data_IF_071685393561
#
_entry.id   IF_071685393561
#
_cell.length_a   1.000
_cell.length_b   1.000
_cell.length_c   1.000
_cell.angle_alpha   90.00
_cell.angle_beta   90.00
_cell.angle_gamma   90.00
#
_symmetry.space_group_name_H-M   'P 1'
#
loop_
_entity.id
_entity.type
_entity.pdbx_description
1 polymer ?
#
# COMPACT_ATOMS: atom_id res chain seq x y z
N UNK A 1 -14.21 -9.97 14.95
CA UNK A 1 -13.11 -10.93 13.75
C UNK A 1 -11.74 -10.41 14.27
N UNK A 2 -10.51 -11.31 14.36
CA UNK A 2 -9.40 -10.93 15.04
C UNK A 2 -8.54 -10.35 14.02
N UNK A 3 -7.87 -8.97 14.13
CA UNK A 3 -7.20 -8.42 13.86
C UNK A 3 -5.68 -9.62 13.67
N UNK A 4 -5.84 -9.60 12.24
CA UNK A 4 -4.24 -10.60 11.77
C UNK A 4 -2.87 -9.99 12.39
N UNK A 5 -2.57 -8.70 12.82
CA UNK A 5 -1.52 -8.43 13.53
C UNK A 5 -1.42 -8.53 15.04
N UNK A 6 -2.29 -8.00 15.52
CA UNK A 6 -2.08 -7.75 17.35
C UNK A 6 -3.28 -9.06 17.69
N UNK A 7 -4.01 -9.61 17.04
CA UNK A 7 -4.69 -10.81 17.25
C UNK A 7 -6.24 -10.18 18.44
N UNK A 8 -6.42 -8.83 18.57
CA UNK A 8 -7.32 -8.11 19.15
C UNK A 8 -8.51 -8.44 18.31
N UNK A 9 -9.89 -8.99 18.85
CA UNK A 9 -11.09 -8.62 18.14
C UNK A 9 -10.89 -7.09 17.53
N UNK A 10 -11.89 -6.90 15.98
CA UNK A 10 -12.02 -5.52 15.61
C UNK A 10 -13.40 -5.15 16.24
N UNK A 11 -13.45 -4.27 16.94
CA UNK A 11 -14.63 -4.00 17.19
C UNK A 11 -15.17 -2.69 16.83
N UNK A 12 -14.31 -2.18 15.55
CA UNK A 12 -14.87 -1.11 14.71
C UNK A 12 -14.43 -1.34 13.20
N UNK A 13 -15.00 -0.42 12.50
CA UNK A 13 -15.02 -0.69 11.21
C UNK A 13 -12.97 -0.68 10.51
N UNK A 14 -13.12 -2.30 10.70
CA UNK A 14 -11.10 -2.31 10.15
C UNK A 14 -10.97 -2.34 8.80
N UNK A 15 -9.60 -2.10 8.46
CA UNK A 15 -9.81 -2.51 7.11
C UNK A 15 -9.14 -3.99 6.38
N UNK A 16 -8.94 -4.38 4.96
CA UNK A 16 -8.53 -5.23 4.84
C UNK A 16 -7.46 -5.03 4.11
N UNK A 17 -6.40 -6.11 4.14
CA UNK A 17 -4.65 -6.04 3.22
C UNK A 17 -5.31 -6.31 1.91
N UNK A 18 -4.73 -5.43 1.12
CA UNK A 18 -5.47 -5.85 -0.20
C UNK A 18 -4.45 -6.95 -1.12
N UNK A 19 -3.72 -7.57 -0.22
CA UNK A 19 -2.79 -8.44 -0.94
C UNK A 19 -3.54 -9.88 -0.07
N UNK A 20 -3.35 -10.47 1.15
CA UNK A 20 -3.97 -11.66 1.63
C UNK A 20 -5.58 -11.58 2.12
N UNK A 21 -6.73 -10.23 1.95
CA UNK A 21 -7.15 -9.87 2.79
C UNK A 21 -7.80 -9.40 3.79
N UNK A 22 -6.55 -9.98 4.54
CA UNK A 22 -6.50 -10.19 5.84
C UNK A 22 -7.57 -9.07 6.97
N UNK A 23 -8.16 -8.79 7.33
CA UNK A 23 -8.79 -8.40 8.79
C UNK A 23 -7.60 -7.39 9.16
N UNK A 24 -7.49 -5.93 9.46
CA UNK A 24 -7.02 -5.06 10.52
C UNK A 24 -7.17 -4.02 10.74
N UNK A 25 -7.12 -3.75 12.03
CA UNK A 25 -7.04 -2.29 12.51
C UNK A 25 -6.67 -1.36 11.56
N UNK A 26 -7.31 -0.58 11.41
CA UNK A 26 -6.44 0.80 10.51
C UNK A 26 -5.37 1.19 11.35
N UNK A 27 -4.92 1.12 12.63
CA UNK A 27 -3.46 1.43 12.98
C UNK A 27 -2.64 0.30 12.87
N UNK A 28 -3.13 -0.60 12.75
CA UNK A 28 -2.21 -2.29 12.63
C UNK A 28 -2.40 -2.41 11.09
N UNK A 29 -2.64 -1.44 10.25
CA UNK A 29 -2.38 -1.88 9.21
C UNK A 29 -1.47 -0.75 8.38
N UNK A 30 -0.78 -1.03 7.38
CA UNK A 30 0.35 0.15 6.83
C UNK A 30 -0.64 0.41 5.10
N UNK A 31 -0.31 2.12 4.98
CA UNK A 31 -1.13 2.50 3.74
C UNK A 31 0.44 2.65 2.65
N UNK A 32 0.19 2.35 1.22
CA UNK A 32 0.83 2.57 0.81
C UNK A 32 0.15 3.07 -0.72
N UNK A 33 0.41 3.64 -1.25
CA UNK A 33 -0.61 3.94 -2.91
C UNK A 33 -2.11 4.20 -2.66
N UNK A 34 -2.35 4.43 -1.57
CA UNK A 34 -3.76 4.14 -1.08
C UNK A 34 -4.42 3.01 -0.79
N UNK A 35 -3.37 2.16 -0.89
CA UNK A 35 -4.02 0.59 -0.36
C UNK A 35 -3.10 0.19 0.86
N UNK A 36 -4.43 -0.48 1.69
CA UNK A 36 -3.83 -0.86 3.12
C UNK A 36 -3.22 -2.34 3.16
N UNK A 37 -2.41 -2.84 4.01
CA UNK A 37 -1.67 -3.84 4.20
C UNK A 37 -1.37 -4.03 5.69
N UNK A 38 -1.07 -5.72 5.78
CA UNK A 38 -0.59 -6.27 6.78
C UNK A 38 0.88 -6.31 7.11
N UNK A 39 1.56 -6.21 7.70
CA UNK A 39 2.89 -5.60 8.05
C UNK A 39 3.76 -7.15 7.31
N UNK A 40 3.73 -8.29 7.26
CA UNK A 40 3.55 -9.33 6.04
C UNK A 40 4.10 -8.97 4.76
N UNK A 41 2.30 -8.46 3.97
CA UNK A 41 2.61 -7.89 2.49
C UNK A 41 3.35 -6.65 2.80
N UNK A 42 2.99 -5.79 3.23
CA UNK A 42 3.70 -4.79 3.65
C UNK A 42 4.90 -4.52 2.64
N UNK A 43 5.75 -5.20 3.20
CA UNK A 43 7.05 -5.09 2.55
C UNK A 43 6.94 -5.70 0.70
N UNK A 44 6.38 -6.40 0.53
CA UNK A 44 6.28 -6.83 -0.83
C UNK A 44 5.29 -5.47 -1.66
N UNK A 45 5.00 -5.12 -0.43
CA UNK A 45 3.87 -3.57 -1.35
C UNK A 45 4.76 -2.27 -1.62
N UNK A 46 5.97 -2.71 -0.48
CA UNK A 46 6.86 -1.35 -0.48
C UNK A 46 7.47 -1.15 -1.60
N UNK A 47 7.91 -2.48 -2.02
CA UNK A 47 9.10 -2.80 -3.18
C UNK A 47 8.67 -2.71 -4.19
N UNK A 48 6.76 -3.10 -4.81
CA UNK A 48 6.13 -2.90 -5.80
C UNK A 48 6.00 -1.37 -6.03
N UNK A 49 5.47 -0.87 -5.00
CA UNK A 49 5.36 0.53 -4.77
C UNK A 49 6.09 1.33 -5.33
N UNK A 50 7.60 1.09 -5.08
CA UNK A 50 8.80 1.70 -5.34
C UNK A 50 8.97 1.74 -7.19
N UNK A 51 8.87 0.54 -7.50
CA UNK A 51 8.66 0.43 -9.22
C UNK A 51 7.72 1.01 -10.08
N UNK A 52 6.61 1.07 -9.60
CA UNK A 52 5.66 1.11 -10.19
C UNK A 52 5.58 3.55 -9.72
N UNK A 53 6.37 3.97 -9.13
CA UNK A 53 6.59 5.28 -8.91
C UNK A 53 7.92 5.33 -10.13
N UNK A 54 8.94 4.74 -10.15
CA UNK A 54 9.64 4.45 -11.03
C UNK A 54 9.27 4.76 -12.57
N UNK A 55 8.32 3.70 -12.85
CA UNK A 55 7.45 3.30 -14.10
C UNK A 55 7.05 4.97 -14.45
N UNK A 56 6.09 5.36 -13.69
CA UNK A 56 5.21 6.32 -13.46
C UNK A 56 5.79 7.61 -13.77
N UNK A 57 7.47 8.21 -12.96
CA UNK A 57 8.41 9.03 -13.34
C UNK A 57 9.18 8.94 -14.69
N UNK A 58 9.16 7.44 -15.39
CA UNK A 58 9.45 7.69 -16.55
C UNK A 58 8.67 7.68 -17.61
N UNK A 59 7.28 7.13 -17.35
CA UNK A 59 6.21 7.47 -18.10
C UNK A 59 6.09 9.35 -18.49
N UNK A 60 6.12 9.59 -17.47
CA UNK A 60 6.86 11.27 -17.43
C UNK A 60 7.24 11.88 -17.74
N UNK A 61 8.30 11.98 -17.66
CA UNK A 61 9.71 12.45 -18.51
C UNK A 61 9.35 11.60 -19.68
N UNK A 62 9.18 11.01 -20.28
CA UNK A 62 8.91 10.74 -21.99
C UNK A 62 7.64 11.37 -22.39
N UNK A 63 6.69 11.71 -21.77
CA UNK A 63 5.44 12.66 -22.08
C UNK A 63 5.90 14.10 -22.20
N UNK A 64 6.28 14.68 -21.41
CA UNK A 64 6.53 15.47 -20.91
C UNK A 64 7.82 16.52 -22.12
N UNK A 65 7.45 17.44 -22.92
CA UNK A 65 8.15 17.99 -23.42
C UNK A 65 9.56 18.31 -22.81
N UNK A 66 10.73 18.37 -23.06
CA UNK A 66 11.68 18.87 -22.52
C UNK A 66 12.04 20.28 -22.57
N UNK A 67 11.39 21.36 -21.81
CA UNK A 67 11.44 22.57 -21.94
C UNK A 67 12.51 23.12 -22.30
N UNK A 68 12.51 23.78 -23.96
CA UNK A 68 13.70 24.17 -24.30
C UNK A 68 13.45 25.69 -23.69
N UNK A 69 14.89 26.02 -23.29
CA UNK A 69 14.74 27.48 -22.89
C UNK A 69 16.24 27.79 -23.54
#
# INVERSE_FOLDING_TARGET
>A
MPCAECGREIEARGVRCSTCAAALHRECAKKVLGRWYCRRCYKQAKKTAKFELMARRDYLERKLPKKIW
#
